data_IF_515549707758
#
_entry.id   IF_515549707758
#
_cell.length_a   1.000
_cell.length_b   1.000
_cell.length_c   1.000
_cell.angle_alpha   90.00
_cell.angle_beta   90.00
_cell.angle_gamma   90.00
#
_symmetry.space_group_name_H-M   'P 1'
#
loop_
_entity.id
_entity.type
_entity.pdbx_description
1 polymer ?
#
# COMPACT_ATOMS: atom_id res chain seq x y z
N UNK A 1 11.21 4.20 -9.66
CA UNK A 1 12.10 3.80 -7.84
C UNK A 1 12.32 2.55 -7.84
N UNK A 2 13.57 1.99 -7.50
CA UNK A 2 13.32 0.50 -7.39
C UNK A 2 14.17 -0.08 -5.82
N UNK A 3 13.15 -0.32 -5.21
CA UNK A 3 13.05 -0.79 -3.38
C UNK A 3 12.20 -2.33 -3.65
N UNK A 4 12.71 -3.21 -4.63
CA UNK A 4 12.43 -4.84 -4.45
C UNK A 4 13.53 -5.28 -3.19
N UNK A 5 12.35 -5.79 -2.08
CA UNK A 5 13.61 -6.78 -1.22
C UNK A 5 13.73 -5.47 0.03
N UNK A 6 13.62 -4.11 -0.38
CA UNK A 6 14.39 -2.69 0.44
C UNK A 6 13.86 -2.96 2.27
N UNK A 7 14.64 -2.67 2.83
CA UNK A 7 14.28 -3.12 4.49
C UNK A 7 13.92 -1.34 4.79
N UNK A 8 12.79 -0.77 4.65
CA UNK A 8 11.97 0.61 4.81
C UNK A 8 12.03 0.76 6.46
N UNK A 9 11.87 -0.26 7.17
CA UNK A 9 11.17 -0.56 8.40
C UNK A 9 11.29 1.05 8.87
N UNK A 10 10.77 1.53 9.53
CA UNK A 10 10.63 3.24 10.80
C UNK A 10 10.79 4.11 9.64
N UNK A 11 10.99 4.15 7.94
CA UNK A 11 11.37 4.99 7.55
C UNK A 11 10.85 6.17 7.47
N UNK A 12 10.95 7.36 7.62
CA UNK A 12 10.36 8.49 7.18
C UNK A 12 9.44 8.71 5.91
N UNK A 13 9.39 8.57 5.21
CA UNK A 13 8.28 8.64 3.91
C UNK A 13 6.97 9.27 3.77
N UNK A 14 6.65 10.64 4.76
CA UNK A 14 5.60 11.55 4.55
C UNK A 14 5.81 12.15 3.15
N UNK A 15 4.43 12.37 2.78
CA UNK A 15 4.82 13.37 1.87
C UNK A 15 5.33 12.75 0.36
N UNK A 16 5.77 11.68 0.76
CA UNK A 16 6.99 11.23 -0.56
C UNK A 16 6.13 11.16 -1.36
N UNK A 17 6.86 11.40 -2.72
CA UNK A 17 6.17 10.84 -4.16
C UNK A 17 6.95 9.68 -4.69
N UNK A 18 6.19 8.65 -4.31
CA UNK A 18 6.49 7.18 -4.38
C UNK A 18 5.68 6.79 -5.68
N UNK A 19 4.48 7.29 -6.65
CA UNK A 19 4.33 6.90 -7.44
C UNK A 19 5.24 5.82 -8.51
N UNK A 20 4.57 5.11 -9.28
CA UNK A 20 4.88 4.21 -9.69
C UNK A 20 6.42 3.36 -9.56
N UNK A 21 6.83 3.55 -7.89
CA UNK A 21 7.71 2.98 -7.23
C UNK A 21 7.65 1.09 -7.11
N UNK A 22 8.59 0.33 -7.54
CA UNK A 22 8.27 -1.10 -6.68
C UNK A 22 8.82 -1.55 -5.70
N UNK A 23 8.04 -1.41 -4.70
CA UNK A 23 8.25 -2.06 -3.68
C UNK A 23 7.76 -3.95 -3.28
N UNK A 24 7.78 -4.22 -4.36
CA UNK A 24 7.70 -5.58 -3.89
C UNK A 24 8.93 -6.50 -3.25
N UNK A 25 8.08 -7.67 -2.29
CA UNK A 25 8.88 -7.87 -1.05
C UNK A 25 9.77 -6.90 -0.41
N UNK A 26 9.37 -6.05 -0.26
CA UNK A 26 9.86 -4.64 0.42
C UNK A 26 9.18 -4.82 2.50
N UNK A 27 9.96 -4.24 2.79
CA UNK A 27 9.55 -4.26 4.09
C UNK A 27 9.39 -2.77 4.66
N UNK A 28 8.20 -2.53 5.16
CA UNK A 28 7.96 -0.75 5.49
C UNK A 28 7.32 -1.00 6.81
N UNK A 29 7.87 -2.13 7.92
CA UNK A 29 7.25 -2.29 9.07
C UNK A 29 7.46 -0.91 9.91
N UNK A 30 6.42 -0.47 10.57
CA UNK A 30 6.45 0.77 11.27
C UNK A 30 6.93 1.95 9.97
N UNK A 31 6.79 1.94 9.17
CA UNK A 31 7.09 3.36 8.26
C UNK A 31 6.03 4.07 8.33
N UNK A 32 5.86 5.18 8.17
CA UNK A 32 5.69 6.27 7.94
C UNK A 32 5.05 7.02 6.60
N UNK A 33 4.26 6.68 5.96
CA UNK A 33 3.75 7.32 4.48
C UNK A 33 2.43 7.96 4.81
N UNK A 34 2.51 8.67 5.79
CA UNK A 34 1.24 9.73 5.92
C UNK A 34 1.42 10.63 4.71
N UNK A 35 0.60 11.10 4.18
CA UNK A 35 0.19 11.75 3.00
C UNK A 35 1.24 11.59 1.73
N UNK A 36 1.39 10.58 1.55
CA UNK A 36 2.35 9.80 0.29
C UNK A 36 1.91 9.81 -0.85
N UNK A 37 2.17 9.74 -2.14
CA UNK A 37 1.72 9.47 -3.27
C UNK A 37 2.36 8.48 -3.64
N UNK A 38 0.97 7.27 -3.95
CA UNK A 38 1.52 5.79 -4.01
C UNK A 38 0.90 5.78 -5.15
N UNK A 39 0.43 6.45 -6.16
CA UNK A 39 -0.50 6.03 -7.51
C UNK A 39 0.64 5.28 -8.23
N UNK A 40 0.02 3.99 -8.58
CA UNK A 40 0.82 2.54 -9.67
C UNK A 40 2.13 2.30 -8.66
N UNK A 41 1.81 2.35 -7.31
CA UNK A 41 3.18 1.64 -6.90
C UNK A 41 2.49 0.15 -6.98
N UNK A 42 3.77 -0.43 -6.86
CA UNK A 42 4.07 -2.27 -6.96
C UNK A 42 4.14 -2.61 -5.60
N UNK A 43 3.17 -3.17 -4.54
CA UNK A 43 3.08 -3.29 -3.37
C UNK A 43 3.50 -5.10 -3.03
N UNK A 44 3.09 -5.84 -4.23
CA UNK A 44 2.95 -7.02 -3.93
C UNK A 44 3.91 -8.25 -3.41
N UNK A 45 3.95 -8.95 -2.14
CA UNK A 45 4.50 -9.12 -0.80
C UNK A 45 5.12 -8.00 -0.10
N UNK A 46 4.63 -6.58 -0.36
CA UNK A 46 5.33 -5.66 0.50
C UNK A 46 4.70 -5.75 2.30
N UNK A 47 5.62 -5.84 3.49
CA UNK A 47 5.29 -5.67 4.89
C UNK A 47 4.88 -4.42 4.98
N UNK A 48 3.44 -3.90 5.31
CA UNK A 48 3.09 -2.93 6.05
C UNK A 48 2.54 -2.90 7.18
N UNK A 49 3.45 -3.95 8.06
CA UNK A 49 2.76 -4.39 9.14
C UNK A 49 3.19 -2.71 10.00
N UNK A 50 2.13 -2.66 10.80
CA UNK A 50 2.17 -0.90 11.51
C UNK A 50 2.63 0.26 11.11
N UNK A 51 2.47 0.26 9.53
CA UNK A 51 3.02 1.67 9.24
C UNK A 51 1.92 2.64 9.08
N UNK A 52 2.55 3.80 9.17
CA UNK A 52 1.64 4.64 9.19
C UNK A 52 1.06 5.49 7.94
N UNK A 53 -0.38 5.14 7.38
CA UNK A 53 -1.11 5.61 6.04
C UNK A 53 -1.91 6.88 5.63
N UNK A 54 -2.35 7.52 6.97
CA UNK A 54 -2.88 8.24 7.35
C UNK A 54 -2.88 9.50 6.10
N UNK A 55 -3.78 9.82 4.94
CA UNK A 55 -3.73 10.61 3.74
C UNK A 55 -2.67 10.00 2.74
N UNK A 56 -2.26 8.57 2.74
CA UNK A 56 -1.82 8.20 1.70
C UNK A 56 -2.86 8.27 0.25
N UNK A 57 -2.09 8.55 -0.88
CA UNK A 57 -3.01 8.49 -2.09
C UNK A 57 -2.83 7.03 -2.65
N UNK A 58 -3.60 6.22 -3.00
CA UNK A 58 -3.45 4.91 -3.40
C UNK A 58 -4.25 4.40 -4.23
N UNK A 59 -5.06 5.58 -5.30
CA UNK A 59 -5.89 4.98 -6.13
C UNK A 59 -5.42 4.11 -7.57
N UNK A 60 -4.51 3.42 -7.39
CA UNK A 60 -3.75 2.20 -8.69
C UNK A 60 -2.82 1.48 -7.66
N UNK A 61 -2.59 1.38 -6.44
CA UNK A 61 -1.86 0.51 -6.33
C UNK A 61 -2.35 -1.01 -5.89
N UNK A 62 -3.23 -1.13 -6.10
CA UNK A 62 -3.82 -2.58 -5.79
C UNK A 62 -4.24 -3.02 -7.11
N UNK A 63 -3.57 -2.33 -8.47
CA UNK A 63 -4.85 -3.59 -9.19
C UNK A 63 -4.37 -4.98 -9.57
N UNK A 64 -3.31 -5.18 -9.11
CA UNK A 64 -3.13 -6.75 -8.56
C UNK A 64 -3.88 -7.46 -7.32
N UNK A 65 -4.12 -6.90 -6.66
CA UNK A 65 -5.23 -7.64 -5.60
C UNK A 65 -6.44 -8.01 -6.05
N UNK A 66 -6.69 -7.14 -6.64
CA UNK A 66 -7.99 -7.59 -7.76
C UNK A 66 -8.18 -8.46 -8.66
N UNK A 67 -6.92 -8.97 -9.14
CA UNK A 67 -7.25 -10.42 -9.99
C UNK A 67 -7.01 -11.65 -9.29
N UNK A 68 -6.79 -11.80 -7.69
CA UNK A 68 -6.50 -12.72 -6.82
C UNK A 68 -8.06 -13.02 -6.02
N UNK A 69 -8.99 -11.68 -5.58
CA UNK A 69 -9.78 -11.28 -5.16
C UNK A 69 -11.46 -12.06 -5.81
N UNK A 70 -10.85 -12.46 -7.06
CA UNK A 70 -12.87 -13.21 -7.48
C UNK A 70 -12.02 -14.15 -7.71
N UNK A 71 -11.15 -15.21 -6.91
CA UNK A 71 -11.13 -16.58 -7.55
C UNK A 71 -11.09 -17.26 -6.09
N UNK A 72 -11.16 -16.72 -4.31
CA UNK A 72 -11.27 -17.83 -3.56
C UNK A 72 -12.22 -16.57 -2.16
N UNK A 73 -12.85 -17.59 -1.59
CA UNK A 73 -13.38 -16.90 -0.56
C UNK A 73 -12.82 -17.23 0.27
N UNK A 74 -11.93 -16.04 1.18
CA UNK A 74 -11.38 -15.59 1.71
C UNK A 74 -11.71 -14.35 2.48
N UNK A 75 -12.03 -14.51 4.07
CA UNK A 75 -12.85 -13.19 4.71
C UNK A 75 -11.69 -12.14 4.80
N UNK A 76 -12.43 -11.40 4.03
CA UNK A 76 -11.59 -9.81 3.41
C UNK A 76 -10.86 -9.39 5.17
N UNK A 77 -9.98 -9.77 5.73
CA UNK A 77 -9.53 -9.45 6.93
C UNK A 77 -9.56 -7.31 7.04
N UNK A 78 -9.94 -6.85 7.71
CA UNK A 78 -10.01 -5.43 8.82
C UNK A 78 -9.64 -4.50 7.60
N UNK A 79 -8.34 -4.95 7.99
CA UNK A 79 -7.57 -3.75 6.62
C UNK A 79 -7.91 -3.38 5.06
N UNK A 80 -7.89 -4.29 4.70
CA UNK A 80 -8.90 -4.19 3.40
C UNK A 80 -10.54 -3.47 3.12
N UNK A 81 -11.08 -4.21 4.42
CA UNK A 81 -12.27 -2.68 4.68
C UNK A 81 -11.77 -1.76 4.83
N UNK A 82 -10.79 -1.54 5.46
CA UNK A 82 -10.08 -0.31 5.84
C UNK A 82 -9.60 0.35 4.51
N UNK A 83 -9.38 0.14 3.38
CA UNK A 83 -8.65 0.28 2.58
C UNK A 83 -9.98 0.91 1.36
N UNK A 84 -10.99 -0.40 1.44
CA UNK A 84 -12.14 0.14 0.50
C UNK A 84 -13.25 1.26 0.95
N UNK A 85 -13.16 1.50 2.36
CA UNK A 85 -13.93 2.62 2.31
C UNK A 85 -12.93 4.26 2.37
N UNK A 86 -11.91 3.98 2.62
CA UNK A 86 -11.06 4.94 2.15
C UNK A 86 -10.83 5.68 0.36
N UNK A 87 -11.45 4.42 0.11
CA UNK A 87 -11.46 4.50 -1.48
C UNK A 87 -12.50 4.73 -2.38
N UNK A 88 -13.65 5.00 -1.31
CA UNK A 88 -15.05 5.03 -1.57
C UNK A 88 -16.00 6.01 -1.17
N UNK A 89 -14.87 7.51 -0.85
CA UNK A 89 -15.61 8.56 -0.26
C UNK A 89 -15.79 9.62 -0.80
N UNK A 90 -15.83 9.46 -2.71
CA UNK A 90 -16.29 9.91 -2.69
C UNK A 90 -17.29 9.88 -4.31
N UNK A 91 -18.49 9.28 -4.20
CA UNK A 91 -19.91 9.19 -4.48
C UNK A 91 -20.98 9.94 -3.60
#
# INVERSE_FOLDING_TARGET
MKLIHADLSGADLRKANLSIANFREAKLIKANLEGAYLRGAKLLQADLSEAKLKETVLYQAMRDIHKLTFIHQTPLNQAMRDIHKLTFIHQ
#
